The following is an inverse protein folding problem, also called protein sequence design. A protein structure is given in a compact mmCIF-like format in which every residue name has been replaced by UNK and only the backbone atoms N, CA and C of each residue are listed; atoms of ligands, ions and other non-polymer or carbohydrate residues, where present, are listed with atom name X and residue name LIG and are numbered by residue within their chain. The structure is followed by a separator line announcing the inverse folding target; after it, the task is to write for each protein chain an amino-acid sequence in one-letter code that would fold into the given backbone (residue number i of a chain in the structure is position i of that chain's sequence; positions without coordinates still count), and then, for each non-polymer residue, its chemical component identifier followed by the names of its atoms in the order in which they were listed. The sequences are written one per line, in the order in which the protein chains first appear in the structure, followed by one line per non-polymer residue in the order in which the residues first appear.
data_IF_947215650050
#
_entry.id   IF_947215650050
#
_cell.length_a   1.000
_cell.length_b   1.000
_cell.length_c   1.000
_cell.angle_alpha   90.00
_cell.angle_beta   90.00
_cell.angle_gamma   90.00
#
_symmetry.space_group_name_H-M   'P 1'
#
loop_
_entity.id
_entity.type
_entity.pdbx_description
1 polymer ?
#
# COMPACT_ATOMS: atom_id res chain seq x y z
N UNK A 1 -1.83 -9.42 3.89
CA UNK A 1 -2.02 -9.27 2.35
C UNK A 1 -2.46 -9.09 1.72
N UNK A 2 -3.01 -8.52 0.98
CA UNK A 2 -3.67 -8.09 -0.11
C UNK A 2 -3.31 -7.94 -1.30
N UNK A 3 -4.45 -8.83 -2.60
CA UNK A 3 -3.76 -9.18 -3.67
C UNK A 3 -4.51 -8.13 -5.01
N UNK A 4 -4.46 -7.82 -5.37
CA UNK A 4 -5.52 -6.67 -6.45
C UNK A 4 -4.47 -7.16 -7.65
N UNK A 5 -5.28 -6.42 -8.59
CA UNK A 5 -4.65 -6.14 -9.92
C UNK A 5 -5.48 -6.89 -11.23
N UNK A 6 -5.21 -6.43 -12.87
CA UNK A 6 -6.36 -6.57 -14.13
C UNK A 6 -6.97 -7.74 -14.19
N UNK A 7 -8.10 -7.59 -14.79
CA UNK A 7 -8.95 -8.80 -15.47
C UNK A 7 -7.50 -9.50 -16.37
N UNK A 8 -7.52 -10.95 -15.68
CA UNK A 8 -6.75 -11.48 -16.75
C UNK A 8 -5.01 -11.65 -16.49
N UNK A 9 -3.94 -10.87 -14.97
CA UNK A 9 -3.17 -10.31 -14.94
C UNK A 9 -2.32 -11.64 -14.82
N UNK A 10 -3.14 -12.85 -14.20
CA UNK A 10 -2.71 -14.03 -13.84
C UNK A 10 -2.74 -13.88 -12.31
N UNK A 11 -3.78 -13.11 -11.62
CA UNK A 11 -4.03 -13.03 -10.04
C UNK A 11 -3.76 -14.81 -9.25
N UNK A 12 -5.18 -15.47 -9.81
CA UNK A 12 -4.95 -17.14 -9.42
C UNK A 12 -3.67 -17.55 -9.84
N UNK A 13 -3.08 -17.39 -10.68
CA UNK A 13 -2.14 -18.30 -10.87
C UNK A 13 -1.18 -17.91 -9.98
N UNK A 14 -0.73 -16.54 -9.69
CA UNK A 14 0.10 -16.24 -8.64
C UNK A 14 -0.49 -16.59 -6.63
N UNK A 15 -1.47 -16.70 -7.04
CA UNK A 15 -1.91 -17.34 -5.62
C UNK A 15 -1.44 -18.67 -5.13
N UNK A 16 -2.00 -19.36 -6.64
CA UNK A 16 -1.62 -20.82 -6.48
C UNK A 16 -0.52 -21.04 -6.21
N UNK A 17 0.44 -20.44 -7.32
CA UNK A 17 1.98 -20.73 -6.64
C UNK A 17 2.41 -20.47 -5.45
N UNK A 18 2.08 -19.52 -4.81
CA UNK A 18 2.08 -18.27 -3.78
C UNK A 18 2.31 -19.53 -2.08
N UNK A 19 1.00 -20.32 -2.71
CA UNK A 19 0.17 -21.42 -1.62
C UNK A 19 1.14 -22.43 -1.64
N UNK A 20 1.81 -22.86 -3.27
CA UNK A 20 2.65 -23.81 -2.92
C UNK A 20 4.06 -23.78 -2.67
N UNK A 21 4.62 -22.68 -2.54
CA UNK A 21 6.01 -22.27 -1.94
C UNK A 21 5.77 -22.34 -0.34
N UNK A 22 4.73 -21.92 -0.13
CA UNK A 22 4.91 -21.61 1.44
C UNK A 22 3.72 -22.73 2.43
N UNK A 23 3.90 -23.77 1.81
CA UNK A 23 3.56 -25.34 2.35
C UNK A 23 4.27 -25.40 3.99
N UNK A 24 3.03 -25.88 4.56
CA UNK A 24 2.97 -25.53 5.88
C UNK A 24 2.55 -24.80 6.62
N UNK A 25 2.86 -23.24 6.03
CA UNK A 25 2.24 -21.83 6.78
C UNK A 25 0.75 -21.94 6.83
N UNK A 26 -0.10 -22.07 7.92
CA UNK A 26 -1.20 -21.39 8.16
C UNK A 26 -1.79 -20.81 7.21
N UNK A 27 -2.68 -20.78 6.12
CA UNK A 27 -3.11 -19.56 5.34
C UNK A 27 -4.76 -19.75 4.98
N UNK A 28 -5.40 -18.52 5.45
CA UNK A 28 -6.78 -18.09 5.08
C UNK A 28 -6.71 -17.17 3.58
N UNK A 29 -7.17 -17.32 2.98
CA UNK A 29 -7.57 -17.05 1.31
C UNK A 29 -9.19 -16.38 1.50
N UNK A 30 -9.29 -15.30 1.03
CA UNK A 30 -10.52 -14.57 0.95
C UNK A 30 -10.38 -14.10 -0.38
N UNK A 31 -11.71 -14.55 -1.31
CA UNK A 31 -11.93 -14.11 -2.94
C UNK A 31 -12.82 -13.54 -2.43
N UNK A 32 -12.45 -11.82 -2.76
CA UNK A 32 -14.00 -10.74 -2.91
C UNK A 32 -13.87 -10.64 -4.38
N UNK A 33 -14.99 -11.80 -4.76
CA UNK A 33 -15.88 -11.83 -6.34
C UNK A 33 -16.81 -10.40 -6.69
N UNK A 34 -17.51 -9.74 -7.41
CA UNK A 34 -18.40 -9.25 -7.50
C UNK A 34 -18.80 -9.25 -9.04
N UNK A 35 -20.00 -10.48 -9.23
CA UNK A 35 -20.91 -11.40 -10.14
C UNK A 35 -20.87 -12.69 -9.77
N UNK A 36 -21.82 -13.14 -10.32
CA UNK A 36 -22.54 -14.39 -10.20
C UNK A 36 -21.40 -15.39 -10.46
N UNK A 37 -20.88 -16.47 -10.29
CA UNK A 37 -20.74 -17.96 -10.16
C UNK A 37 -19.06 -17.74 -10.62
N UNK A 38 -18.13 -18.15 -9.59
CA UNK A 38 -16.80 -18.52 -9.43
C UNK A 38 -16.58 -19.90 -10.66
N UNK A 39 -16.02 -19.89 -11.75
CA UNK A 39 -15.95 -20.39 -12.52
C UNK A 39 -14.29 -21.11 -11.72
N UNK A 40 -13.91 -20.07 -11.10
CA UNK A 40 -12.36 -20.71 -10.64
C UNK A 40 -11.85 -21.49 -9.38
N UNK A 41 -13.28 -21.88 -8.78
CA UNK A 41 -13.28 -22.67 -7.70
C UNK A 41 -12.50 -24.27 -7.79
N UNK A 42 -12.06 -24.22 -9.10
CA UNK A 42 -11.48 -25.70 -8.92
C UNK A 42 -9.96 -25.58 -9.53
N UNK A 43 -9.51 -24.65 -9.43
CA UNK A 43 -7.98 -24.43 -10.03
C UNK A 43 -7.31 -24.20 -9.13
N UNK A 44 -7.53 -24.84 -7.65
CA UNK A 44 -6.32 -24.76 -6.64
C UNK A 44 -5.66 -26.17 -6.55
N UNK A 45 -4.81 -26.51 -6.66
CA UNK A 45 -3.87 -27.20 -7.07
C UNK A 45 -3.32 -27.86 -5.43
N UNK A 46 -3.70 -29.62 -5.25
CA UNK A 46 -2.88 -30.01 -3.93
C UNK A 46 -2.67 -29.86 -2.72
N UNK A 47 -2.48 -28.28 -2.64
CA UNK A 47 -2.45 -27.23 -1.14
C UNK A 47 -3.64 -26.47 -1.58
N UNK A 48 -4.55 -26.79 -0.30
CA UNK A 48 -5.76 -26.26 -0.02
C UNK A 48 -5.58 -25.21 0.96
N UNK A 49 -5.81 -24.03 1.10
CA UNK A 49 -5.83 -22.95 2.36
C UNK A 49 -7.18 -23.28 3.28
N UNK A 50 -6.05 -23.29 4.15
CA UNK A 50 -6.83 -23.88 5.74
C UNK A 50 -8.35 -23.43 5.46
N UNK A 51 -8.66 -22.01 4.99
CA UNK A 51 -10.06 -21.72 4.70
C UNK A 51 -10.17 -20.89 3.18
N UNK A 52 -11.12 -20.96 2.50
CA UNK A 52 -11.62 -20.08 1.64
C UNK A 52 -12.78 -19.89 1.77
N UNK A 53 -12.78 -18.71 1.69
CA UNK A 53 -14.51 -17.63 1.90
C UNK A 53 -14.46 -16.46 0.92
N UNK A 54 -15.48 -16.86 0.02
CA UNK A 54 -15.79 -16.00 -0.84
C UNK A 54 -17.26 -15.33 -0.19
N UNK A 55 -16.54 -13.88 0.09
CA UNK A 55 -17.78 -12.66 -0.17
C UNK A 55 -18.53 -12.47 -0.16
N UNK A 56 -19.81 -13.65 -0.76
CA UNK A 56 -21.12 -13.55 -1.44
C UNK A 56 -21.90 -13.08 -0.53
N UNK A 57 -21.90 -11.72 -0.63
CA UNK A 57 -22.96 -10.82 -0.36
C UNK A 57 -22.62 -9.09 -0.48
N UNK A 58 -23.13 -9.05 -1.99
CA UNK A 58 -22.71 -7.61 -2.29
C UNK A 58 -22.09 -6.51 -2.45
N UNK A 59 -21.77 -5.86 -2.70
CA UNK A 59 -20.89 -4.15 -2.19
C UNK A 59 -20.29 -4.16 -1.62
N UNK A 60 -18.47 -3.78 -1.02
CA UNK A 60 -17.62 -3.40 -0.72
C UNK A 60 -17.60 -1.74 -1.45
N UNK A 61 -18.98 -1.20 -1.27
CA UNK A 61 -19.14 0.15 -1.24
C UNK A 61 -20.28 1.13 -0.59
N UNK A 62 -20.01 1.33 0.44
CA UNK A 62 -20.42 2.29 1.25
C UNK A 62 -21.26 1.90 2.51
N UNK A 63 -21.35 0.48 2.90
CA UNK A 63 -21.75 -0.05 3.91
C UNK A 63 -21.40 -1.30 4.88
N UNK A 64 -20.23 -1.29 4.45
CA UNK A 64 -19.76 -3.01 4.50
C UNK A 64 -18.95 -2.83 5.28
N UNK A 65 -18.10 -1.49 5.93
CA UNK A 65 -16.83 -1.40 6.82
C UNK A 65 -17.00 -2.04 7.76
N UNK A 66 -18.15 -2.21 8.91
CA UNK A 66 -18.60 -3.32 9.71
C UNK A 66 -18.93 -4.61 9.43
N UNK A 67 -19.71 -5.17 8.52
CA UNK A 67 -19.74 -6.79 7.99
C UNK A 67 -18.37 -6.94 7.74
N UNK A 68 -17.46 -6.72 6.88
CA UNK A 68 -15.96 -6.84 6.54
C UNK A 68 -15.47 -7.26 7.96
N UNK A 69 -15.15 -6.52 8.78
CA UNK A 69 -14.65 -6.36 9.92
C UNK A 69 -14.88 -7.44 11.08
N UNK A 70 -16.59 -7.72 11.10
CA UNK A 70 -17.01 -8.57 11.62
C UNK A 70 -16.73 -10.12 11.27
N UNK A 71 -16.86 -10.27 9.93
CA UNK A 71 -16.50 -11.42 9.07
C UNK A 71 -15.34 -11.98 9.28
N UNK A 72 -13.83 -10.54 9.46
CA UNK A 72 -12.75 -11.29 9.70
C UNK A 72 -12.41 -11.56 11.28
N UNK A 73 -13.19 -10.90 11.73
CA UNK A 73 -13.34 -11.09 13.35
C UNK A 73 -13.70 -12.47 13.83
N UNK A 74 -14.86 -13.51 13.39
CA UNK A 74 -15.31 -14.23 13.30
C UNK A 74 -13.77 -15.64 12.56
N UNK A 75 -13.87 -15.18 11.43
CA UNK A 75 -12.96 -15.87 10.86
C UNK A 75 -11.57 -16.07 11.58
N UNK A 76 -11.09 -15.75 12.28
CA UNK A 76 -10.04 -15.72 13.37
C UNK A 76 -10.46 -16.14 14.55
N UNK A 77 -11.89 -16.16 15.39
CA UNK A 77 -12.10 -16.97 16.09
C UNK A 77 -12.55 -18.26 16.14
N UNK A 78 -13.02 -18.78 14.47
CA UNK A 78 -13.39 -19.85 14.03
C UNK A 78 -11.81 -21.04 13.90
N UNK A 79 -10.47 -19.94 13.04
CA UNK A 79 -9.18 -20.29 13.04
C UNK A 79 -8.22 -19.51 13.38
N UNK A 80 -8.52 -19.91 14.51
CA UNK A 80 -7.22 -19.22 15.64
C UNK A 80 -5.54 -19.60 15.36
N UNK A 81 -5.10 -20.23 14.72
CA UNK A 81 -3.63 -21.22 13.78
C UNK A 81 -3.55 -20.17 12.70
N UNK A 82 -4.64 -19.34 12.24
CA UNK A 82 -4.33 -18.90 11.15
C UNK A 82 -3.06 -18.04 11.44
N UNK A 83 -1.93 -17.78 10.33
CA UNK A 83 -0.83 -17.29 10.29
C UNK A 83 -0.36 -16.00 9.66
N UNK A 84 -1.25 -16.61 8.30
CA UNK A 84 -1.57 -15.42 7.34
C UNK A 84 -2.73 -15.74 6.64
N UNK A 85 -3.43 -14.25 5.99
CA UNK A 85 -4.46 -14.00 5.55
C UNK A 85 -3.96 -12.94 3.99
N UNK A 86 -4.22 -13.74 3.38
CA UNK A 86 -4.32 -12.94 1.71
C UNK A 86 -5.81 -12.91 1.33
N UNK A 87 -6.28 -11.60 1.13
CA UNK A 87 -7.30 -11.08 0.43
C UNK A 87 -7.05 -10.69 -1.26
N UNK A 88 -7.65 -11.53 -1.94
CA UNK A 88 -7.98 -11.22 -3.45
C UNK A 88 -9.15 -10.20 -3.42
N UNK A 89 -8.87 -9.25 -4.44
CA UNK A 89 -9.79 -8.11 -5.07
C UNK A 89 -10.05 -8.27 -6.40
N UNK A 90 -11.32 -8.24 -6.75
CA UNK A 90 -11.85 -8.28 -8.32
C UNK A 90 -10.87 -7.36 -9.28
N UNK A 91 -10.86 -8.04 -10.38
CA UNK A 91 -9.89 -7.00 -11.42
C UNK A 91 -10.59 -5.77 -11.60
N UNK A 92 -11.77 -5.43 -11.26
CA UNK A 92 -12.31 -3.95 -11.84
C UNK A 92 -12.13 -3.29 -10.56
N UNK A 93 -11.92 -4.03 -8.86
CA UNK A 93 -12.35 -3.21 -7.33
C UNK A 93 -11.36 -1.94 -7.23
N UNK A 94 -11.78 -0.85 -6.15
CA UNK A 94 -10.77 0.07 -5.80
C UNK A 94 -10.19 -0.96 -4.63
N UNK A 95 -9.09 -0.96 -4.39
CA UNK A 95 -8.62 -1.62 -3.19
C UNK A 95 -8.67 -0.97 -2.08
N UNK A 96 -8.69 0.49 -2.03
CA UNK A 96 -8.81 1.74 -0.73
C UNK A 96 -9.77 1.02 0.13
N UNK A 97 -10.95 0.75 -0.31
CA UNK A 97 -12.20 -0.02 1.19
C UNK A 97 -11.81 -1.26 1.71
N UNK A 98 -10.77 -1.68 1.17
CA UNK A 98 -10.57 -3.14 1.40
C UNK A 98 -9.16 -2.89 2.52
N UNK A 99 -8.53 -2.20 2.32
CA UNK A 99 -7.02 -1.21 3.38
C UNK A 99 -7.58 -0.76 4.28
N UNK A 100 -8.34 0.06 4.26
CA UNK A 100 -8.54 1.42 4.87
C UNK A 100 -9.07 0.71 6.49
N UNK A 101 -9.78 -0.38 6.70
CA UNK A 101 -10.31 -0.90 7.71
C UNK A 101 -9.04 -1.79 8.44
N UNK A 102 -8.37 -2.24 7.80
CA UNK A 102 -6.53 -2.48 8.56
C UNK A 102 -5.96 -0.99 9.49
N UNK A 103 -6.36 0.08 9.02
CA UNK A 103 -5.85 1.25 9.75
C UNK A 103 -6.92 1.96 10.46
N UNK A 104 -8.00 1.75 10.05
CA UNK A 104 -8.92 2.72 10.94
C UNK A 104 -10.12 1.87 12.45
N UNK A 105 -9.75 0.45 11.83
CA UNK A 105 -10.18 -0.54 13.29
C UNK A 105 -9.61 -0.97 14.03
N UNK A 106 -9.82 -0.30 15.75
CA UNK A 106 -9.13 -0.76 16.27
C UNK A 106 -8.64 -2.51 16.60
N UNK A 107 -10.25 -3.27 16.59
CA UNK A 107 -10.11 -4.56 16.44
C UNK A 107 -9.56 -4.93 15.23
N UNK A 108 -9.66 -4.77 14.43
CA UNK A 108 -8.83 -5.14 13.45
C UNK A 108 -7.31 -4.85 13.25
N UNK A 109 -6.31 -4.13 13.83
CA UNK A 109 -5.55 -3.43 14.09
C UNK A 109 -4.99 -4.46 15.18
N UNK A 110 -5.63 -5.13 15.94
CA UNK A 110 -5.09 -5.59 17.66
C UNK A 110 -5.12 -7.25 16.64
N UNK A 111 -5.69 -7.68 15.95
CA UNK A 111 -5.63 -9.26 15.50
C UNK A 111 -4.90 -9.22 13.96
N UNK A 112 -4.77 -7.99 13.34
CA UNK A 112 -3.93 -8.34 12.19
C UNK A 112 -2.99 -7.60 11.90
N UNK A 113 -1.91 -7.40 11.46
CA UNK A 113 -1.00 -6.52 10.68
C UNK A 113 -0.52 -6.77 9.33
N UNK A 114 -1.25 -5.42 8.53
CA UNK A 114 -0.92 -5.02 7.22
C UNK A 114 0.26 -5.42 6.77
N UNK A 115 0.64 -6.38 5.67
CA UNK A 115 1.92 -6.35 5.18
C UNK A 115 2.18 -5.94 4.03
N UNK A 116 1.13 -5.45 3.12
CA UNK A 116 1.19 -4.94 2.14
C UNK A 116 0.05 -5.53 0.95
N UNK A 117 0.20 -4.30 -0.69
CA UNK A 117 -0.64 -4.55 -1.39
C UNK A 117 0.07 -5.36 -2.55
N UNK A 118 -0.08 -5.90 -3.22
CA UNK A 118 0.10 -6.72 -4.75
C UNK A 118 -0.27 -6.05 -5.74
N UNK A 119 -0.11 -5.45 -6.59
CA UNK A 119 -0.74 -5.63 -8.11
C UNK A 119 -0.50 -6.83 -9.05
N UNK A 120 -1.00 -6.77 -9.87
CA UNK A 120 -0.91 -7.76 -11.48
C UNK A 120 -1.32 -6.94 -12.11
N UNK A 121 -0.19 -6.76 -13.06
CA UNK A 121 -0.51 -5.91 -14.01
C UNK A 121 0.15 -6.89 -15.36
N UNK A 122 -1.37 -7.18 -16.16
CA UNK A 122 -1.22 -7.65 -17.46
C UNK A 122 0.21 -6.60 -18.75
N UNK A 123 1.25 -6.96 -18.80
CA UNK A 123 1.91 -5.99 -19.72
C UNK A 123 1.51 -5.74 -21.40
N UNK A 124 0.87 -7.17 -21.63
CA UNK A 124 0.02 -7.05 -23.18
C UNK A 124 -0.94 -6.06 -22.91
N UNK A 125 -1.72 -6.28 -22.19
CA UNK A 125 -2.95 -5.17 -22.41
C UNK A 125 -2.93 -3.83 -21.35
N UNK A 126 -1.92 -3.71 -20.65
CA UNK A 126 -1.24 -2.61 -20.17
C UNK A 126 -2.41 -1.19 -20.87
N UNK A 127 -1.85 -1.06 -21.74
CA UNK A 127 -2.18 0.67 -22.33
C UNK A 127 -3.50 0.69 -22.60
N UNK A 128 -4.25 -0.49 -22.69
CA UNK A 128 -5.27 -0.39 -22.62
C UNK A 128 -6.49 -0.12 -21.32
N UNK A 129 -6.04 -0.97 -20.30
CA UNK A 129 -6.24 -1.22 -19.15
C UNK A 129 -6.27 0.40 -17.98
N UNK A 130 -4.99 0.64 -18.52
CA UNK A 130 -4.53 1.31 -17.65
C UNK A 130 -5.31 3.00 -17.71
N UNK A 131 -6.19 3.20 -18.35
CA UNK A 131 -6.93 4.05 -19.13
C UNK A 131 -8.08 4.56 -17.75
N UNK A 132 -8.83 3.07 -17.46
CA UNK A 132 -9.60 3.19 -16.13
C UNK A 132 -9.46 3.81 -14.58
N UNK A 133 -9.78 4.33 -14.18
CA UNK A 133 -9.48 5.02 -12.93
C UNK A 133 -8.84 4.19 -11.69
N UNK A 134 -10.24 2.85 -11.67
CA UNK A 134 -9.99 1.58 -10.99
C UNK A 134 -8.29 0.78 -11.07
N UNK A 135 -7.84 0.83 -12.12
CA UNK A 135 -6.97 0.27 -12.64
C UNK A 135 -5.63 0.78 -12.09
N UNK A 136 -5.78 2.27 -12.27
CA UNK A 136 -4.97 3.34 -12.14
C UNK A 136 -4.78 3.35 -10.09
N UNK A 137 -5.42 3.21 -9.81
CA UNK A 137 -5.66 3.31 -8.19
C UNK A 137 -5.23 1.86 -7.84
N UNK A 138 -5.59 0.71 -8.82
CA UNK A 138 -4.98 -0.54 -8.03
C UNK A 138 -3.33 -0.40 -8.04
N UNK A 139 -2.85 0.43 -8.92
CA UNK A 139 -1.09 0.56 -9.24
C UNK A 139 -0.55 1.40 -7.75
N UNK A 140 -1.72 2.58 -7.65
CA UNK A 140 -0.91 3.60 -6.67
C UNK A 140 -1.18 3.03 -5.52
N UNK A 141 -1.92 1.84 -5.02
CA UNK A 141 -2.09 1.79 -3.80
C UNK A 141 -1.52 0.47 -3.64
N UNK A 142 -0.57 -0.19 -4.25
CA UNK A 142 0.09 -0.87 -4.34
C UNK A 142 1.63 -0.91 -3.91
N UNK A 143 2.46 -2.08 -3.24
CA UNK A 143 3.88 -1.64 -2.34
C UNK A 143 4.60 -2.56 -3.37
N UNK A 144 3.68 -3.26 -4.49
CA UNK A 144 5.11 -4.24 -5.16
C UNK A 144 3.71 -4.08 -6.28
N UNK A 145 4.27 -3.77 -7.57
CA UNK A 145 3.99 -4.00 -8.90
C UNK A 145 3.97 -5.48 -9.48
N UNK A 146 3.83 -6.33 -9.94
CA UNK A 146 4.05 -7.91 -10.78
C UNK A 146 3.53 -7.31 -12.19
N UNK A 147 4.52 -7.07 -12.99
CA UNK A 147 4.34 -6.90 -14.24
C UNK A 147 4.67 -8.09 -15.39
N UNK A 148 3.10 -8.94 -15.48
CA UNK A 148 3.42 -10.06 -16.19
C UNK A 148 3.27 -10.11 -17.22
N UNK A 149 3.65 -11.52 -17.90
CA UNK A 149 3.72 -11.55 -19.43
C UNK A 149 4.51 -10.71 -19.96
N UNK A 150 5.56 -10.25 -19.61
CA UNK A 150 6.69 -9.49 -19.75
C UNK A 150 7.41 -9.66 -20.80
N UNK A 151 7.60 -11.17 -20.91
CA UNK A 151 8.18 -12.07 -22.00
C UNK A 151 7.74 -11.65 -23.30
N UNK A 152 6.37 -11.77 -23.23
CA UNK A 152 5.54 -11.59 -24.66
C UNK A 152 5.53 -9.93 -25.72
N UNK A 153 6.02 -8.96 -25.12
CA UNK A 153 6.54 -7.60 -24.87
C UNK A 153 7.49 -7.06 -25.10
N UNK A 154 7.91 -6.64 -26.48
CA UNK A 154 8.91 -5.59 -26.94
C UNK A 154 9.10 -5.05 -25.52
N UNK A 155 11.19 -4.68 -25.48
CA UNK A 155 11.48 -4.41 -24.84
C UNK A 155 11.11 -2.99 -24.30
N UNK A 156 11.22 -2.19 -25.44
CA UNK A 156 10.77 -0.64 -25.67
C UNK A 156 9.91 -0.41 -25.10
N UNK A 157 8.50 -1.28 -25.47
CA UNK A 157 7.29 -1.02 -24.77
C UNK A 157 7.11 -1.00 -23.72
N UNK A 158 8.04 -2.59 -23.14
CA UNK A 158 8.01 -2.63 -21.53
C UNK A 158 8.86 -1.30 -20.85
N UNK A 159 9.97 -1.03 -21.43
CA UNK A 159 10.44 0.29 -20.65
C UNK A 159 9.64 1.42 -21.00
N UNK A 160 8.61 1.66 -21.78
CA UNK A 160 7.45 2.57 -21.75
C UNK A 160 6.46 2.37 -20.14
N UNK A 161 5.97 1.11 -20.51
CA UNK A 161 4.94 0.91 -19.37
C UNK A 161 5.61 0.91 -18.10
N UNK A 162 7.12 0.49 -17.25
CA UNK A 162 7.98 0.80 -16.10
C UNK A 162 7.52 2.64 -15.90
N UNK A 163 7.84 3.30 -17.34
CA UNK A 163 7.99 4.29 -17.35
C UNK A 163 6.33 5.23 -16.39
N UNK A 164 5.55 4.71 -17.12
CA UNK A 164 4.03 4.84 -16.75
C UNK A 164 3.87 4.11 -15.31
N UNK A 165 4.03 3.23 -14.90
CA UNK A 165 3.85 2.66 -13.84
C UNK A 165 4.71 3.27 -12.92
N UNK A 166 5.81 3.93 -12.82
CA UNK A 166 6.63 4.89 -12.06
C UNK A 166 5.89 6.25 -12.09
N UNK A 167 5.25 6.47 -12.94
CA UNK A 167 4.30 7.92 -12.66
C UNK A 167 3.37 7.55 -11.78
N UNK A 168 2.68 6.94 -12.05
CA UNK A 168 1.32 6.73 -11.44
C UNK A 168 1.95 6.24 -9.51
N UNK A 169 3.19 5.17 -9.94
CA UNK A 169 3.13 4.93 -8.19
C UNK A 169 4.77 4.27 -8.25
N UNK A 170 5.30 5.86 -7.58
CA UNK A 170 6.93 6.07 -7.34
C UNK A 170 7.44 5.01 -6.09
N UNK A 171 6.72 4.84 -5.52
CA UNK A 171 7.02 3.95 -4.29
C UNK A 171 7.09 2.29 -4.26
N UNK A 172 6.52 2.13 -5.18
CA UNK A 172 5.91 0.87 -5.60
C UNK A 172 7.69 -0.09 -5.95
N UNK A 173 7.73 -1.28 -5.87
CA UNK A 173 8.47 -2.17 -6.34
C UNK A 173 8.23 -2.42 -7.57
N UNK A 174 8.55 -2.85 -8.55
CA UNK A 174 7.72 -3.46 -10.46
C UNK A 174 8.71 -4.67 -10.66
N UNK A 175 8.33 -5.73 -10.45
CA UNK A 175 9.22 -6.84 -10.64
C UNK A 175 8.38 -7.71 -11.72
N UNK A 176 9.47 -8.12 -12.98
CA UNK A 176 9.12 -8.72 -14.53
C UNK A 176 8.51 -10.30 -14.18
N UNK A 177 7.15 -10.59 -14.56
CA UNK A 177 7.41 -11.86 -14.52
C UNK A 177 6.70 -12.78 -15.74
N UNK A 178 6.83 -14.08 -16.21
CA UNK A 178 5.99 -15.08 -17.05
C UNK A 178 5.56 -15.58 -16.05
N UNK A 179 4.13 -16.04 -16.14
CA UNK A 179 3.53 -16.47 -15.15
C UNK A 179 3.37 -16.61 -14.20
N UNK A 180 3.68 -15.35 -13.60
CA UNK A 180 3.34 -14.65 -11.99
C UNK A 180 4.09 -15.51 -11.18
N UNK A 181 5.18 -16.07 -11.54
CA UNK A 181 5.92 -16.69 -10.51
C UNK A 181 6.89 -16.18 -9.78
N UNK A 182 6.66 -15.86 -8.85
CA UNK A 182 7.96 -15.08 -7.93
C UNK A 182 8.56 -16.13 -6.75
N UNK A 183 9.78 -16.76 -7.28
CA UNK A 183 9.84 -17.59 -6.17
C UNK A 183 11.07 -17.28 -5.10
N UNK A 184 11.22 -15.66 -5.06
CA UNK A 184 11.89 -15.75 -3.89
C UNK A 184 10.75 -14.53 -2.89
N UNK A 185 9.50 -15.04 -3.31
CA UNK A 185 8.37 -14.36 -2.28
C UNK A 185 8.26 -15.47 -1.55
N UNK A 186 8.59 -14.86 -0.24
CA UNK A 186 8.40 -15.84 1.26
C UNK A 186 6.98 -14.71 2.13
N UNK A 187 6.38 -15.25 2.64
CA UNK A 187 5.25 -14.36 3.15
C UNK A 187 5.64 -13.82 4.44
N UNK A 188 6.27 -14.36 5.53
CA UNK A 188 6.99 -13.73 6.32
C UNK A 188 7.96 -12.90 6.15
N UNK A 189 8.68 -12.41 5.36
CA UNK A 189 9.58 -11.82 4.33
C UNK A 189 9.21 -10.70 3.53
N UNK A 190 7.77 -10.66 3.48
CA UNK A 190 7.16 -9.69 2.28
C UNK A 190 7.20 -8.37 2.80
N UNK A 191 6.73 -8.00 4.08
CA UNK A 191 6.78 -7.39 4.70
C UNK A 191 8.19 -6.39 4.93
N UNK A 192 9.32 -6.92 5.85
CA UNK A 192 10.42 -6.49 5.71
C UNK A 192 11.24 -5.95 4.14
N UNK A 193 11.57 -7.22 3.19
CA UNK A 193 11.35 -6.97 2.09
C UNK A 193 11.02 -5.77 1.11
N UNK A 194 9.54 -5.59 1.53
CA UNK A 194 9.24 -4.48 1.11
C UNK A 194 9.27 -2.97 1.57
N UNK A 195 9.74 -3.21 2.67
CA UNK A 195 10.22 -1.61 3.41
C UNK A 195 11.73 -1.59 3.12
N UNK A 196 12.51 -2.11 3.19
CA UNK A 196 13.89 -2.20 2.05
C UNK A 196 14.10 -1.69 0.98
N UNK A 197 13.08 -2.38 -0.01
CA UNK A 197 13.51 -1.88 -1.08
C UNK A 197 12.43 -0.07 -0.94
N UNK A 198 11.41 0.34 -0.24
CA UNK A 198 10.96 1.14 -0.10
C UNK A 198 11.98 2.50 -0.05
N UNK A 199 13.04 1.81 1.43
CA UNK A 199 14.08 2.93 2.23
C UNK A 199 15.04 3.10 0.92
N UNK A 200 15.81 1.87 0.14
CA UNK A 200 16.66 2.16 -0.97
C UNK A 200 16.42 2.91 -1.90
N UNK A 201 14.77 3.34 -2.45
CA UNK A 201 14.21 3.85 -3.55
C UNK A 201 14.47 5.08 -3.01
N UNK A 202 13.75 5.86 -2.20
CA UNK A 202 13.92 7.10 -1.39
C UNK A 202 14.97 7.55 -1.26
N UNK A 203 15.98 6.90 -0.58
CA UNK A 203 17.31 7.66 -0.35
C UNK A 203 17.86 8.19 -2.00
N UNK A 204 17.83 7.23 -2.79
CA UNK A 204 18.43 7.89 -4.03
C UNK A 204 17.76 9.42 -4.22
N UNK A 205 18.91 10.68 -4.62
CA UNK A 205 18.47 11.83 -4.65
C UNK A 205 17.87 11.47 -6.53
N UNK A 206 16.25 11.95 -6.20
CA UNK A 206 15.47 12.01 -7.43
C UNK A 206 14.71 13.17 -7.02
N UNK A 207 15.01 14.27 -7.96
CA UNK A 207 13.74 15.38 -8.12
C UNK A 207 12.84 14.61 -9.18
N UNK A 208 11.31 14.51 -8.31
CA UNK A 208 10.35 13.58 -9.83
C UNK A 208 8.96 13.97 -9.25
N UNK A 209 8.64 14.67 -10.15
CA UNK A 209 7.31 15.01 -10.28
C UNK A 209 7.06 14.60 -11.58
N UNK A 210 5.94 13.69 -11.50
CA UNK A 210 5.21 12.81 -12.53
C UNK A 210 3.75 12.63 -12.45
N UNK A 211 3.78 13.07 -13.56
CA UNK A 211 1.70 13.39 -13.79
C UNK A 211 1.25 11.96 -14.99
N UNK A 212 0.04 11.38 -14.77
CA UNK A 212 -0.40 10.73 -15.36
C UNK A 212 -1.95 10.30 -15.21
N UNK A 213 -2.94 10.87 -16.51
CA UNK A 213 -4.18 10.80 -16.28
C UNK A 213 -4.73 11.28 -15.25
N UNK A 214 -4.49 12.44 -15.01
CA UNK A 214 -5.01 12.95 -14.19
C UNK A 214 -4.28 12.90 -12.47
N UNK A 215 -3.42 12.03 -12.31
CA UNK A 215 -2.42 12.10 -11.49
C UNK A 215 -1.75 12.43 -10.87
N UNK A 216 -0.98 12.84 -9.83
CA UNK A 216 -0.06 13.27 -9.42
C UNK A 216 1.11 12.72 -8.59
N UNK A 217 2.10 12.09 -9.23
CA UNK A 217 2.86 11.74 -8.06
C UNK A 217 3.96 12.70 -7.47
N UNK A 218 4.88 13.46 -6.22
CA UNK A 218 5.78 14.24 -6.23
C UNK A 218 6.01 14.06 -4.60
N UNK A 219 7.12 14.78 -4.45
CA UNK A 219 7.89 14.03 -3.66
C UNK A 219 8.56 15.36 -3.18
N UNK A 220 8.18 15.06 -1.38
CA UNK A 220 8.53 16.80 -0.36
C UNK A 220 9.95 15.98 0.56
N UNK A 221 10.72 17.06 0.57
CA UNK A 221 11.88 17.00 1.11
C UNK A 221 12.56 17.75 1.97
N UNK A 222 12.67 17.69 3.42
CA UNK A 222 12.89 18.51 4.46
C UNK A 222 14.10 18.15 5.73
N UNK A 223 14.74 19.10 5.90
CA UNK A 223 15.66 18.44 7.29
C UNK A 223 15.16 18.71 8.74
N UNK A 224 15.64 18.26 9.41
CA UNK A 224 15.55 17.98 11.00
C UNK A 224 14.53 16.91 11.48
N UNK A 225 14.70 17.00 12.81
CA UNK A 225 13.80 15.86 13.09
C UNK A 225 12.44 16.31 13.47
N UNK A 226 11.60 14.91 13.73
CA UNK A 226 10.40 15.38 14.25
C UNK A 226 9.83 14.77 15.47
N UNK A 227 9.07 15.79 16.54
CA UNK A 227 8.46 15.64 17.96
C UNK A 227 7.30 14.53 17.30
N UNK A 228 7.25 13.26 17.77
CA UNK A 228 6.27 12.04 17.34
C UNK A 228 5.23 12.03 17.58
N UNK A 229 4.51 12.74 18.64
CA UNK A 229 3.11 12.57 19.11
C UNK A 229 2.66 13.90 18.23
N UNK A 230 3.45 15.33 18.21
CA UNK A 230 2.81 16.27 16.95
C UNK A 230 2.77 15.88 15.65
N UNK A 231 3.61 15.06 15.41
CA UNK A 231 3.79 14.72 13.72
C UNK A 231 2.70 13.52 13.84
N UNK A 232 2.46 12.44 14.36
CA UNK A 232 1.62 11.82 14.68
C UNK A 232 0.03 12.19 14.52
N UNK A 233 -0.05 13.47 15.45
CA UNK A 233 -1.31 14.29 15.43
C UNK A 233 -2.00 14.76 14.25
N UNK A 234 -0.76 15.74 13.58
CA UNK A 234 -0.40 16.26 12.44
C UNK A 234 -0.81 15.50 11.27
N UNK A 235 -0.07 14.79 11.39
CA UNK A 235 -0.27 13.68 9.70
C UNK A 235 -1.64 12.94 9.94
N UNK A 236 -2.19 12.28 10.78
CA UNK A 236 -3.82 11.95 10.78
C UNK A 236 -4.72 12.89 10.43
N UNK A 237 -4.43 14.51 11.12
CA UNK A 237 -5.09 15.47 10.63
C UNK A 237 -5.39 15.65 9.26
N UNK A 238 -4.26 15.77 8.63
CA UNK A 238 -3.76 16.18 7.06
C UNK A 238 -4.40 14.93 6.46
N UNK A 239 -3.94 13.92 6.85
CA UNK A 239 -4.35 12.81 5.74
C UNK A 239 -6.05 13.01 5.51
N UNK A 240 -6.44 12.87 7.19
CA UNK A 240 -8.25 13.39 7.22
C UNK A 240 -8.96 14.00 6.12
N UNK A 241 -8.05 15.31 6.30
CA UNK A 241 -8.73 16.43 5.64
C UNK A 241 -8.39 16.28 3.98
N UNK A 242 -7.37 15.85 3.71
CA UNK A 242 -7.23 15.73 2.13
C UNK A 242 -7.58 14.11 1.32
N UNK A 243 -8.42 13.79 2.43
CA UNK A 243 -8.87 11.95 2.00
C UNK A 243 -9.53 12.01 0.78
N UNK A 244 -10.10 13.06 -0.07
CA UNK A 244 -10.48 12.63 -1.48
C UNK A 244 -9.59 12.63 -2.71
N UNK A 245 -8.72 13.62 -2.30
CA UNK A 245 -7.83 14.27 -3.38
C UNK A 245 -6.68 13.42 -3.44
N UNK A 246 -5.98 12.69 -1.92
CA UNK A 246 -4.72 12.11 -1.63
C UNK A 246 -5.14 11.12 -1.43
N UNK A 247 -4.68 10.00 -2.10
CA UNK A 247 -5.20 8.48 -2.41
C UNK A 247 -4.21 7.60 -1.45
N UNK A 248 -2.86 8.37 -1.62
CA UNK A 248 -1.30 7.82 -0.95
C UNK A 248 -0.50 8.81 -0.16
N UNK A 249 0.04 8.70 0.96
CA UNK A 249 1.18 8.98 1.04
C UNK A 249 2.11 7.81 1.78
N UNK A 250 3.07 8.08 1.51
CA UNK A 250 4.34 6.87 1.92
C UNK A 250 5.35 8.15 2.28
N UNK A 251 6.14 7.48 3.10
CA UNK A 251 7.51 8.15 3.57
C UNK A 251 8.24 7.83 4.44
N UNK A 252 9.21 8.65 4.79
CA UNK A 252 10.62 8.13 6.27
C UNK A 252 10.77 9.32 6.07
N UNK A 253 10.64 9.44 8.17
CA UNK A 253 10.92 10.61 8.61
C UNK A 253 11.40 10.03 10.03
N UNK A 254 12.34 11.21 10.44
CA UNK A 254 13.26 11.07 12.06
C UNK A 254 12.62 11.68 12.91
N UNK A 255 12.20 10.65 14.04
CA UNK A 255 11.81 11.33 15.39
C UNK A 255 12.77 11.68 16.11
N UNK A 256 13.00 12.51 16.78
CA UNK A 256 13.85 12.77 18.24
C UNK A 256 13.52 12.15 19.46
N UNK A 257 15.10 11.54 19.57
CA UNK A 257 15.38 10.55 20.91
C UNK A 257 15.15 8.87 20.04
N UNK A 258 14.72 8.82 19.07
CA UNK A 258 14.79 7.62 18.44
C UNK A 258 16.24 7.37 17.50
N UNK A 259 16.36 6.10 17.59
CA UNK A 259 17.62 5.77 16.67
C UNK A 259 17.15 5.20 15.48
N UNK A 260 15.74 4.87 15.28
CA UNK A 260 15.31 3.68 14.23
C UNK A 260 14.24 4.77 13.42
N UNK A 261 14.79 4.46 11.88
CA UNK A 261 13.64 5.61 11.56
C UNK A 261 12.25 4.65 10.97
N UNK A 262 11.32 5.69 11.52
CA UNK A 262 10.28 5.43 11.11
C UNK A 262 9.54 5.37 9.25
N UNK A 263 8.87 4.48 9.18
CA UNK A 263 8.35 4.51 8.10
C UNK A 263 6.93 4.80 8.22
N UNK A 264 6.04 5.88 7.96
CA UNK A 264 4.92 6.32 7.82
C UNK A 264 4.03 6.05 6.38
N UNK A 265 2.74 6.06 6.55
CA UNK A 265 1.90 5.98 4.84
C UNK A 265 0.73 6.22 5.81
N UNK A 266 -0.16 5.99 4.48
CA UNK A 266 -1.88 7.05 4.91
C UNK A 266 -1.95 6.22 3.33
N UNK A 267 -3.49 5.58 3.37
CA UNK A 267 -4.56 5.46 2.86
C UNK A 267 -6.10 5.73 2.70
N UNK A 268 -6.29 6.41 1.94
CA UNK A 268 -7.54 6.93 2.19
C UNK A 268 -7.58 7.64 3.62
N UNK A 269 -6.68 8.53 3.86
CA UNK A 269 -6.71 9.59 4.72
C UNK A 269 -6.34 8.87 6.45
N UNK A 270 -6.73 6.85 6.23
CA UNK A 270 -5.79 6.28 7.28
C UNK A 270 -4.65 6.41 7.91
N UNK A 271 -4.28 6.63 8.73
CA UNK A 271 -2.50 6.67 8.96
C UNK A 271 -1.99 5.77 9.87
N UNK A 272 -0.73 5.20 9.48
CA UNK A 272 0.17 4.01 9.90
C UNK A 272 1.81 4.53 10.37
N UNK A 273 2.24 4.37 11.48
CA UNK A 273 3.45 4.45 11.41
C UNK A 273 4.54 3.67 11.99
N UNK A 274 5.37 2.56 11.31
CA UNK A 274 6.14 1.30 11.44
C UNK A 274 7.46 1.68 11.64
N UNK A 275 8.01 0.75 12.66
CA UNK A 275 9.55 1.17 12.56
C UNK A 275 10.13 0.52 11.41
N UNK A 276 11.26 1.31 10.94
CA UNK A 276 12.07 0.66 10.04
C UNK A 276 13.58 0.12 10.37
N UNK A 277 14.38 0.69 9.82
CA UNK A 277 16.08 0.33 10.10
C UNK A 277 16.55 1.38 10.80
N UNK A 278 17.44 0.62 11.80
CA UNK A 278 18.17 1.56 12.77
C UNK A 278 19.36 2.82 11.58
N UNK A 279 19.39 4.00 12.22
CA UNK A 279 19.54 5.40 11.48
C UNK A 279 21.22 5.16 11.59
N UNK A 280 21.38 4.52 10.25
CA UNK A 280 22.96 4.83 10.31
C UNK A 280 23.75 6.67 10.65
N UNK A 281 24.38 6.92 11.33
CA UNK A 281 24.96 8.48 11.49
C UNK A 281 25.59 9.11 10.53
N UNK A 282 25.77 8.46 8.69
CA UNK A 282 26.22 8.67 8.21
C UNK A 282 25.45 9.22 6.77
N UNK A 283 23.88 8.76 7.20
CA UNK A 283 22.75 9.02 6.21
C UNK A 283 22.40 10.50 6.48
N UNK A 284 21.88 11.14 5.50
CA UNK A 284 21.42 12.68 5.96
C UNK A 284 20.32 12.40 6.29
N UNK A 285 20.01 13.26 7.40
CA UNK A 285 18.53 13.17 8.35
C UNK A 285 17.72 14.22 7.47
N UNK A 286 17.23 13.64 6.33
CA UNK A 286 16.21 14.13 5.67
C UNK A 286 14.99 13.56 5.16
N UNK A 287 13.78 14.01 5.78
CA UNK A 287 12.64 13.65 5.98
C UNK A 287 12.11 13.72 4.35
N UNK A 288 11.28 12.45 3.89
CA UNK A 288 10.61 12.35 2.70
C UNK A 288 9.35 12.04 2.91
N UNK A 289 8.54 12.77 2.35
CA UNK A 289 7.31 11.83 2.50
C UNK A 289 7.02 12.22 0.53
N UNK A 290 6.42 10.99 0.08
CA UNK A 290 5.81 10.95 -1.50
C UNK A 290 4.19 11.00 -1.41
N UNK A 291 3.66 11.92 -1.68
CA UNK A 291 2.27 12.17 -2.18
C UNK A 291 1.58 11.47 -3.61
N UNK A 292 0.48 10.58 -3.80
CA UNK A 292 0.01 10.66 -4.56
C UNK A 292 -1.76 10.60 -4.84
N UNK A 293 -1.79 11.39 -5.41
CA UNK A 293 -3.25 11.99 -5.55
C UNK A 293 -3.80 12.37 -6.44
N UNK A 294 -5.17 12.80 -7.11
CA UNK A 294 -5.44 13.28 -8.15
C UNK A 294 -6.06 14.81 -8.00
N UNK A 295 -5.48 15.94 -8.98
CA UNK A 295 -6.05 17.42 -9.03
C UNK A 295 -5.16 17.73 -7.58
N UNK A 296 -4.04 17.49 -7.07
CA UNK A 296 -3.72 17.70 -5.93
C UNK A 296 -2.30 18.69 -6.00
N UNK A 297 -2.09 19.82 -5.89
CA UNK A 297 -1.27 20.88 -5.56
C UNK A 297 0.65 21.17 -4.91
N UNK A 298 1.33 20.56 -5.73
CA UNK A 298 2.35 20.41 -4.57
C UNK A 298 2.50 21.96 -3.70
N UNK A 299 2.51 22.68 -4.54
CA UNK A 299 3.05 23.97 -3.73
C UNK A 299 2.07 24.33 -2.66
N UNK A 300 1.06 23.81 -2.89
CA UNK A 300 -0.10 24.10 -1.54
C UNK A 300 0.07 23.13 -0.01
N UNK A 301 0.52 22.17 -0.67
CA UNK A 301 1.16 20.98 0.28
C UNK A 301 1.85 21.11 0.85
N UNK A 302 3.13 21.95 0.17
CA UNK A 302 4.49 22.42 0.86
C UNK A 302 4.39 22.92 1.45
N UNK A 303 3.21 23.86 1.60
CA UNK A 303 2.95 24.62 2.41
C UNK A 303 2.34 24.70 3.73
N UNK A 304 1.48 23.56 4.33
CA UNK A 304 1.33 23.00 4.64
C UNK A 304 1.88 21.92 5.39
N UNK A 305 2.69 21.96 4.73
CA UNK A 305 3.95 21.28 5.58
C UNK A 305 4.93 22.00 6.57
N UNK A 306 5.09 22.80 5.57
CA UNK A 306 5.97 24.05 5.76
C UNK A 306 5.46 24.77 7.05
N UNK A 307 4.45 25.34 7.37
CA UNK A 307 3.28 25.65 8.21
C UNK A 307 3.42 23.94 9.40
N UNK A 308 3.54 23.66 9.70
CA UNK A 308 3.82 22.56 10.42
C UNK A 308 5.06 22.64 11.22
N UNK A 309 6.24 22.51 10.47
CA UNK A 309 7.32 23.03 10.84
C UNK A 309 7.30 24.50 11.58
N UNK A 310 7.17 25.76 11.10
CA UNK A 310 7.26 26.83 11.57
C UNK A 310 6.29 26.74 12.83
N UNK A 311 5.11 25.65 13.34
CA UNK A 311 4.86 25.73 14.38
C UNK A 311 5.72 25.73 15.64
N UNK A 312 6.98 24.60 15.30
CA UNK A 312 7.88 23.98 16.34
C UNK A 312 8.90 25.48 16.59
N UNK A 313 8.66 26.58 16.26
CA UNK A 313 9.51 27.73 16.51
C UNK A 313 8.94 28.28 17.78
N UNK A 314 7.27 28.54 17.58
CA UNK A 314 7.05 29.36 18.88
C UNK A 314 7.10 28.61 20.05
N UNK A 315 7.96 28.97 21.18
CA UNK A 315 8.25 28.30 22.54
C UNK A 315 6.46 28.11 23.26
N UNK A 316 6.28 27.42 23.91
CA UNK A 316 4.96 27.51 24.81
C UNK A 316 4.96 28.85 25.35
N UNK A 317 4.19 29.84 25.19
CA UNK A 317 3.79 30.80 25.96
C UNK A 317 3.91 30.54 27.33
N UNK A 318 4.46 29.93 28.26
CA UNK A 318 4.66 29.90 29.87
C UNK A 318 3.12 31.34 29.92
N UNK A 319 2.16 30.49 30.29
CA UNK A 319 1.07 31.25 31.43
C UNK A 319 1.76 31.91 32.63
N UNK A 320 1.93 32.89 32.08
CA UNK A 320 2.60 34.09 32.85
C UNK A 320 1.90 34.07 34.66
N UNK A 321 2.35 33.62 35.20
CA UNK A 321 2.15 33.61 36.94
C UNK A 321 1.66 35.23 36.64
N UNK A 322 0.52 35.85 37.38
CA UNK A 322 0.71 37.19 37.84
C UNK A 322 -0.76 37.56 37.42
N UNK A 323 -1.39 37.67 38.21
CA UNK A 323 -1.76 38.20 39.69
C UNK A 323 -2.52 38.05 40.18
#
# INVERSE_FOLDING_TARGET
MIVTGFLGAGKTTFINHLLLQNNGVKIGLIENEFGDVSVDTRLITDYKPECIMELSNGCICCTIFNEFSMTLQELIKKHDHLEQLIIETTGIADPGPVIEPFFQDPDLKRLFEYSGTICLVDSINFHKSITETNHQKQVILSDMVILNKAGDVDPEKLKGIRKKLSALNKTATVVETNYARLDSLHLYQLQPDLQDEFVKKLRKPFYSEAESGGFHSFTIRFGGMLHENSFREWFSYFASLHRSSIFRIKGLVYFENNPILAIVQSVGGMTSVVEGAVINPNDPLENILVFIGKEISKYEIEKEVHKYLLQKHQPERKADQGD
#
